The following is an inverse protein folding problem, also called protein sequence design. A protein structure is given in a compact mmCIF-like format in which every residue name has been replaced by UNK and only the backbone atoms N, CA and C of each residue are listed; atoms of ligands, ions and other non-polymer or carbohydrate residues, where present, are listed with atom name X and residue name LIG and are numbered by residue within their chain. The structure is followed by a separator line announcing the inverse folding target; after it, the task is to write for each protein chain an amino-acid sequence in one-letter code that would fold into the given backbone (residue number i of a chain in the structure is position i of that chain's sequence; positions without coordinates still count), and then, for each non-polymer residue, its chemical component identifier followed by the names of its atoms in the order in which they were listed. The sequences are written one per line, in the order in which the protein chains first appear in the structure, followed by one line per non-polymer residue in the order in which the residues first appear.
data_IF_596081398247
#
_entry.id   IF_596081398247
#
_cell.length_a   1.000
_cell.length_b   1.000
_cell.length_c   1.000
_cell.angle_alpha   90.00
_cell.angle_beta   90.00
_cell.angle_gamma   90.00
#
_symmetry.space_group_name_H-M   'P 1'
#
loop_
_entity.id
_entity.type
_entity.pdbx_description
1 polymer ?
#
# COMPACT_ATOMS: atom_id res chain seq x y z
N UNK A 1 -14.51 0.62 18.16
CA UNK A 1 -13.65 2.11 18.63
C UNK A 1 -12.77 1.19 19.53
N UNK A 2 -11.62 1.36 19.82
CA UNK A 2 -10.62 0.89 20.77
C UNK A 2 -9.74 2.38 20.99
N UNK A 3 -9.10 2.25 22.43
CA UNK A 3 -8.23 3.62 22.44
C UNK A 3 -6.59 2.41 22.30
N UNK A 4 -5.91 3.43 21.60
CA UNK A 4 -4.56 2.67 20.84
C UNK A 4 -3.51 2.27 22.10
N UNK A 5 -3.49 3.32 22.99
CA UNK A 5 -2.44 2.28 24.04
C UNK A 5 -3.04 1.06 24.85
N UNK A 6 -4.73 1.01 25.04
CA UNK A 6 -5.14 -0.28 25.62
C UNK A 6 -4.76 -1.41 24.51
N UNK A 7 -5.14 -0.96 23.30
CA UNK A 7 -5.15 -2.34 21.90
C UNK A 7 -3.51 -2.35 22.18
N UNK A 8 -2.83 -1.26 22.34
CA UNK A 8 -0.89 -2.34 21.94
C UNK A 8 -0.48 -2.91 23.32
N UNK A 9 -1.13 -2.74 24.75
CA UNK A 9 -1.06 -3.98 25.28
C UNK A 9 -1.55 -5.02 25.18
N UNK A 10 -2.73 -5.44 24.73
CA UNK A 10 -3.27 -6.33 24.32
C UNK A 10 -2.45 -6.92 23.43
N UNK A 11 -1.71 -6.55 22.33
CA UNK A 11 -1.65 -7.20 21.31
C UNK A 11 0.29 -7.06 21.42
N UNK A 12 0.77 -6.75 22.82
CA UNK A 12 1.90 -6.70 23.17
C UNK A 12 3.60 -5.60 22.26
N UNK A 13 2.59 -4.60 21.76
CA UNK A 13 2.95 -3.86 20.96
C UNK A 13 3.51 -2.34 22.03
N UNK A 14 4.60 -1.34 21.74
CA UNK A 14 4.70 -0.12 22.42
C UNK A 14 3.38 1.17 21.35
N UNK A 15 2.74 2.28 22.01
CA UNK A 15 1.61 2.71 21.61
C UNK A 15 1.98 3.49 20.05
N UNK A 16 3.23 3.73 20.02
CA UNK A 16 4.13 4.61 18.90
C UNK A 16 4.25 3.70 17.99
N UNK A 17 4.29 2.21 18.52
CA UNK A 17 4.35 1.14 17.02
C UNK A 17 2.85 1.07 16.21
N UNK A 18 2.06 1.35 17.10
CA UNK A 18 0.96 0.93 16.83
C UNK A 18 0.50 2.32 16.08
N UNK A 19 0.89 3.47 16.04
CA UNK A 19 0.56 4.58 15.20
C UNK A 19 0.79 4.56 13.98
N UNK A 20 1.76 4.37 13.23
CA UNK A 20 1.98 4.33 11.93
C UNK A 20 0.83 3.39 11.17
N UNK A 21 0.40 2.03 12.01
CA UNK A 21 -0.88 1.43 11.54
C UNK A 21 -1.86 1.71 11.65
N UNK A 22 -2.21 2.52 12.52
CA UNK A 22 -3.12 3.50 12.07
C UNK A 22 -3.12 4.53 11.43
N UNK A 23 -1.96 5.38 10.90
CA UNK A 23 -2.27 5.78 9.59
C UNK A 23 -2.41 5.46 8.40
N UNK A 24 -1.99 4.42 8.67
CA UNK A 24 -1.98 3.43 7.22
C UNK A 24 -3.47 3.07 7.12
N UNK A 25 -4.12 2.85 7.78
CA UNK A 25 -5.48 2.34 8.09
C UNK A 25 -6.05 3.85 7.72
N UNK A 26 -5.87 4.92 7.98
CA UNK A 26 -6.76 6.00 7.93
C UNK A 26 -6.38 6.60 6.37
N UNK A 27 -5.02 6.69 5.60
CA UNK A 27 -4.39 6.54 4.05
C UNK A 27 -5.83 5.76 3.58
N UNK A 28 -5.69 4.70 3.51
CA UNK A 28 -6.48 3.55 2.77
C UNK A 28 -8.37 3.24 3.06
N UNK A 29 -8.61 4.31 4.69
CA UNK A 29 -9.93 4.50 4.71
C UNK A 29 -10.59 3.37 5.40
N UNK A 30 -9.41 2.36 5.59
CA UNK A 30 -10.02 1.37 6.43
C UNK A 30 -10.37 1.68 8.07
N UNK A 31 -9.61 3.05 8.59
CA UNK A 31 -9.66 2.71 9.65
C UNK A 31 -9.63 4.76 9.87
N UNK A 32 -10.62 5.28 10.73
CA UNK A 32 -10.69 6.52 11.56
C UNK A 32 -9.96 6.63 12.63
N UNK A 33 -8.84 7.74 12.75
CA UNK A 33 -7.93 8.12 13.92
C UNK A 33 -8.68 9.31 14.59
N UNK A 34 -8.77 9.35 15.68
CA UNK A 34 -8.83 10.56 16.79
C UNK A 34 -8.76 10.74 17.95
N UNK A 35 -7.82 11.65 18.40
CA UNK A 35 -7.46 11.70 19.72
C UNK A 35 -7.10 10.54 20.67
N UNK A 36 -6.10 9.64 19.49
CA UNK A 36 -5.61 8.25 20.11
C UNK A 36 -6.55 7.09 20.36
N UNK A 37 -7.61 7.24 19.93
CA UNK A 37 -8.94 5.97 19.07
C UNK A 37 -8.64 5.35 17.91
N UNK A 38 -8.92 4.58 17.72
CA UNK A 38 -8.70 4.27 16.34
C UNK A 38 -10.67 3.52 16.32
N UNK A 39 -11.03 3.63 14.86
CA UNK A 39 -12.29 3.10 14.67
C UNK A 39 -12.24 2.76 13.32
N UNK A 40 -12.66 1.45 13.06
CA UNK A 40 -13.06 0.72 11.71
C UNK A 40 -14.26 1.27 10.85
N UNK A 41 -13.89 1.83 9.74
CA UNK A 41 -14.95 2.62 9.00
C UNK A 41 -15.56 1.44 8.00
N UNK A 42 -16.90 1.11 7.90
CA UNK A 42 -17.75 0.24 7.14
C UNK A 42 -16.82 -0.47 5.77
N UNK A 43 -16.00 0.47 5.23
CA UNK A 43 -14.83 -0.67 3.95
C UNK A 43 -13.69 -1.39 4.97
N UNK A 44 -13.34 -1.17 6.31
CA UNK A 44 -12.49 -1.59 7.18
C UNK A 44 -13.09 -3.03 7.62
N UNK A 45 -14.61 -2.48 8.14
CA UNK A 45 -15.33 -4.05 8.40
C UNK A 45 -15.49 -4.92 7.33
N UNK A 46 -15.97 -4.27 6.29
CA UNK A 46 -16.26 -5.48 5.09
C UNK A 46 -14.75 -6.63 4.62
N UNK A 47 -13.43 -5.67 4.72
CA UNK A 47 -12.42 -5.88 4.72
C UNK A 47 -11.92 -7.07 5.56
N UNK A 48 -12.18 -6.97 7.17
CA UNK A 48 -12.43 -7.71 7.54
C UNK A 48 -13.33 -9.20 7.72
N UNK A 49 -14.02 -8.94 7.38
CA UNK A 49 -15.22 -9.99 6.64
C UNK A 49 -14.78 -10.55 5.48
N UNK A 50 -14.09 -9.77 5.00
CA UNK A 50 -14.05 -10.77 3.49
C UNK A 50 -13.34 -11.83 3.51
N UNK A 51 -13.38 -12.59 2.47
CA UNK A 51 -12.37 -13.58 2.31
C UNK A 51 -10.96 -13.10 1.16
N UNK A 52 -10.25 -13.99 1.08
CA UNK A 52 -8.80 -13.71 0.40
C UNK A 52 -8.86 -13.10 -0.46
N UNK A 53 -9.99 -13.40 -1.70
CA UNK A 53 -10.09 -12.77 -2.80
C UNK A 53 -10.73 -11.11 -2.97
N UNK A 54 -11.62 -11.10 -2.10
CA UNK A 54 -12.26 -10.01 -1.60
C UNK A 54 -11.71 -8.98 -1.07
N UNK A 55 -10.54 -9.26 0.09
CA UNK A 55 -9.76 -8.71 0.42
C UNK A 55 -8.74 -7.53 -0.45
N UNK A 56 -8.49 -8.87 -1.49
CA UNK A 56 -7.50 -8.25 -2.41
C UNK A 56 -8.01 -7.10 -3.20
N UNK A 57 -9.22 -6.83 -3.48
CA UNK A 57 -10.03 -6.41 -4.34
C UNK A 57 -10.38 -5.18 -3.70
N UNK A 58 -10.91 -5.16 -2.58
CA UNK A 58 -10.87 -3.76 -1.31
C UNK A 58 -9.96 -3.00 -1.25
N UNK A 59 -8.66 -4.05 -1.43
CA UNK A 59 -7.58 -3.21 -0.95
C UNK A 59 -6.70 -2.20 -2.06
N UNK A 60 -6.97 -3.33 -3.43
CA UNK A 60 -6.90 -2.40 -4.79
C UNK A 60 -7.30 -1.39 -4.80
N UNK A 61 -8.99 -1.32 -4.90
CA UNK A 61 -9.33 0.02 -4.49
C UNK A 61 -9.61 0.90 -3.75
N UNK A 62 -9.05 0.49 -2.61
CA UNK A 62 -8.56 1.63 -1.74
C UNK A 62 -7.41 2.05 -1.88
N UNK A 63 -6.43 1.37 -2.47
CA UNK A 63 -4.82 1.89 -2.46
C UNK A 63 -4.73 2.66 -4.10
N UNK A 64 -5.74 2.21 -4.91
CA UNK A 64 -5.66 3.23 -6.12
C UNK A 64 -6.59 4.61 -5.94
N UNK A 65 -6.92 4.63 -5.06
CA UNK A 65 -8.20 5.75 -4.54
C UNK A 65 -7.52 6.43 -3.69
N UNK A 66 -6.36 6.24 -3.02
CA UNK A 66 -5.62 6.75 -2.04
C UNK A 66 -4.31 7.24 -2.01
N UNK A 67 -3.63 5.81 -2.53
CA UNK A 67 -2.26 5.79 -2.53
C UNK A 67 -1.93 6.93 -4.25
N UNK A 68 -1.11 7.59 -4.13
CA UNK A 68 -1.14 8.45 -5.23
C UNK A 68 0.29 7.33 -6.06
N UNK A 69 1.33 7.10 -5.49
CA UNK A 69 2.18 6.45 -6.18
C UNK A 69 1.92 5.02 -6.73
N UNK A 70 0.93 4.41 -6.21
CA UNK A 70 0.37 3.09 -6.58
C UNK A 70 -0.78 3.65 -7.58
N UNK A 71 -1.58 4.70 -7.90
CA UNK A 71 -2.00 4.77 -8.85
C UNK A 71 -1.07 5.64 -9.78
N UNK A 72 0.06 6.28 -9.77
CA UNK A 72 0.68 6.43 -10.77
C UNK A 72 1.19 5.56 -11.55
N UNK A 73 1.89 4.73 -10.73
CA UNK A 73 2.85 3.50 -11.42
C UNK A 73 1.65 2.75 -12.25
N UNK A 74 0.65 2.19 -11.99
CA UNK A 74 -0.96 1.73 -12.38
C UNK A 74 -0.77 2.16 -14.11
N UNK A 75 -1.10 3.37 -13.67
CA UNK A 75 -1.44 4.29 -15.28
C UNK A 75 -0.45 4.85 -15.77
N UNK A 76 0.88 4.56 -15.90
CA UNK A 76 2.40 4.56 -17.05
C UNK A 76 2.15 3.21 -17.59
N UNK A 77 1.99 1.85 -16.75
CA UNK A 77 1.97 0.96 -17.12
C UNK A 77 0.66 0.37 -18.59
N UNK A 78 -0.17 0.96 -17.84
CA UNK A 78 -1.50 1.27 -18.83
C UNK A 78 -1.48 1.58 -19.97
N UNK A 79 -0.87 2.91 -19.75
CA UNK A 79 -0.90 4.09 -20.92
C UNK A 79 0.69 3.56 -21.72
N UNK A 80 1.42 2.39 -21.64
CA UNK A 80 2.42 2.09 -22.44
C UNK A 80 1.99 0.95 -23.28
N UNK A 81 2.27 0.80 -24.33
CA UNK A 81 2.47 -0.21 -25.65
C UNK A 81 2.94 -1.41 -25.26
N UNK A 82 3.83 -2.04 -24.54
CA UNK A 82 3.87 -3.10 -23.57
C UNK A 82 3.43 -3.24 -22.12
N UNK A 83 2.93 -2.42 -21.66
CA UNK A 83 2.57 -2.81 -20.41
C UNK A 83 3.70 -2.76 -19.07
N UNK A 84 4.88 -1.62 -19.80
CA UNK A 84 5.96 -1.70 -18.66
C UNK A 84 6.87 -0.88 -18.50
N UNK A 85 6.96 -0.51 -17.29
CA UNK A 85 7.59 0.60 -16.64
C UNK A 85 8.89 0.29 -16.16
N UNK A 86 9.95 1.26 -16.05
CA UNK A 86 10.98 1.14 -15.34
C UNK A 86 10.96 1.49 -14.17
N UNK A 87 11.06 1.31 -13.02
CA UNK A 87 11.50 0.94 -11.22
C UNK A 87 12.20 2.61 -11.20
N UNK A 88 13.37 2.68 -11.66
CA UNK A 88 14.37 3.69 -12.12
C UNK A 88 13.42 4.99 -11.86
N UNK A 89 12.44 5.23 -12.89
CA UNK A 89 11.75 6.19 -13.37
C UNK A 89 11.15 7.18 -11.81
N UNK A 90 10.60 6.21 -11.21
CA UNK A 90 9.71 6.59 -10.13
C UNK A 90 10.19 7.02 -8.86
N UNK A 91 11.31 6.06 -8.94
CA UNK A 91 12.56 6.36 -7.92
C UNK A 91 13.25 8.16 -7.66
N UNK A 92 12.89 8.10 -8.98
CA UNK A 92 13.56 9.34 -9.31
C UNK A 92 12.97 10.40 -9.22
N UNK A 93 11.75 10.67 -9.63
CA UNK A 93 10.70 11.42 -8.90
C UNK A 93 10.26 11.31 -8.24
N UNK A 94 10.39 10.45 -6.81
CA UNK A 94 10.55 10.62 -5.56
C UNK A 94 11.68 11.27 -4.79
N UNK A 95 13.29 11.30 -5.27
CA UNK A 95 14.10 11.52 -4.95
C UNK A 95 14.08 13.63 -5.45
N UNK A 96 13.25 13.61 -5.71
CA UNK A 96 13.28 15.19 -6.23
C UNK A 96 12.60 15.56 -5.02
N UNK A 97 12.06 14.99 -3.91
CA UNK A 97 10.39 15.31 -2.74
C UNK A 97 11.68 15.05 -1.38
N UNK A 98 12.32 13.57 -1.53
CA UNK A 98 12.79 12.89 -0.58
C UNK A 98 14.05 12.65 -0.28
N UNK A 99 14.92 12.24 0.40
CA UNK A 99 16.46 10.79 0.52
C UNK A 99 16.02 9.99 -0.36
N UNK A 100 17.03 9.72 -1.12
CA UNK A 100 17.23 8.03 -1.79
C UNK A 100 16.62 7.02 -1.21
N UNK A 101 17.67 7.17 0.30
CA UNK A 101 16.81 5.75 1.59
C UNK A 101 15.38 5.76 1.35
N UNK A 102 14.40 7.04 1.70
CA UNK A 102 13.28 7.07 1.56
C UNK A 102 12.33 6.95 0.75
N UNK A 103 13.00 7.39 -0.47
CA UNK A 103 12.63 6.71 -1.97
C UNK A 103 12.08 5.36 -2.02
N UNK A 104 13.57 4.62 -1.96
CA UNK A 104 13.32 3.01 -2.27
C UNK A 104 12.77 2.65 -0.65
N UNK A 105 12.38 2.73 -0.04
CA UNK A 105 11.36 2.22 0.88
C UNK A 105 9.85 2.86 0.86
N UNK A 106 9.86 3.73 -0.15
CA UNK A 106 8.12 3.94 -0.54
C UNK A 106 8.32 3.14 -1.17
N UNK A 107 9.09 3.54 -2.30
CA UNK A 107 8.57 2.59 -3.76
C UNK A 107 8.65 1.19 -3.15
N UNK A 108 9.39 0.47 -2.26
CA UNK A 108 9.46 -0.70 -2.05
C UNK A 108 7.86 -1.29 -1.45
N UNK A 109 7.29 -0.13 -0.79
CA UNK A 109 6.12 -0.36 0.43
C UNK A 109 4.79 -0.34 -1.09
N UNK A 110 5.35 0.39 -2.06
CA UNK A 110 4.16 0.39 -3.16
C UNK A 110 4.17 -0.91 -4.06
N UNK A 111 5.07 -1.45 -4.26
CA UNK A 111 5.67 -3.12 -4.83
C UNK A 111 5.05 -3.81 -3.84
N UNK A 112 4.94 -3.95 -2.94
CA UNK A 112 4.82 -4.65 -1.58
C UNK A 112 2.97 -4.50 -1.63
N UNK A 113 2.49 -3.38 -1.43
CA UNK A 113 1.03 -3.41 -1.60
C UNK A 113 0.50 -3.57 -2.91
N UNK A 114 0.95 -3.50 -4.01
CA UNK A 114 0.44 -3.40 -5.67
C UNK A 114 0.48 -5.26 -6.02
N UNK A 115 1.58 -5.45 -5.51
CA UNK A 115 2.03 -7.12 -5.24
C UNK A 115 0.62 -8.07 -4.58
N UNK A 116 0.32 -7.76 -3.21
CA UNK A 116 -0.44 -8.13 -2.53
C UNK A 116 -1.81 -8.03 -3.36
N UNK A 117 -1.86 -6.68 -3.42
CA UNK A 117 -3.86 -6.36 -4.39
C UNK A 117 -3.28 -6.54 -5.93
N UNK A 118 -2.57 -7.54 -6.22
CA UNK A 118 -2.72 -7.91 -7.82
C UNK A 118 -3.28 -6.44 -9.14
N UNK A 119 -2.15 -5.41 -8.24
CA UNK A 119 -2.45 -4.30 -8.96
C UNK A 119 -1.54 -4.25 -10.18
N UNK A 120 -0.24 -5.34 -10.31
CA UNK A 120 0.47 -4.79 -10.74
C UNK A 120 2.01 -5.45 -10.06
N UNK A 121 2.64 -6.26 -11.59
CA UNK A 121 3.38 -7.47 -11.00
C UNK A 121 5.23 -6.74 -10.96
N UNK A 122 6.20 -7.16 -10.23
CA UNK A 122 7.12 -6.03 -9.94
C UNK A 122 8.59 -7.44 -10.31
N UNK A 123 9.67 -7.40 -11.27
CA UNK A 123 10.31 -7.44 -11.47
C UNK A 123 11.83 -7.52 -10.19
N UNK A 124 12.31 -7.83 -9.84
CA UNK A 124 13.43 -7.57 -9.13
C UNK A 124 14.68 -7.54 -9.84
N UNK A 125 14.71 -8.35 -10.90
CA UNK A 125 16.24 -8.42 -11.20
C UNK A 125 16.16 -7.37 -12.45
N UNK A 126 14.99 -7.28 -13.58
CA UNK A 126 15.08 -5.80 -14.13
C UNK A 126 14.78 -4.97 -13.82
N UNK A 127 13.72 -4.52 -12.22
CA UNK A 127 13.55 -3.55 -12.19
C UNK A 127 12.56 -3.37 -12.65
N UNK A 128 11.37 -3.82 -12.99
CA UNK A 128 10.30 -3.40 -13.99
C UNK A 128 9.35 -3.87 -13.50
N UNK A 129 8.10 -2.92 -13.17
CA UNK A 129 6.46 -3.37 -13.43
C UNK A 129 5.67 -3.77 -14.29
N UNK A 130 5.11 -4.72 -14.65
CA UNK A 130 4.18 -5.30 -15.69
C UNK A 130 2.82 -5.31 -15.18
N UNK A 131 2.01 -5.38 -16.24
CA UNK A 131 0.78 -5.76 -16.05
C UNK A 131 0.46 -7.64 -16.02
N UNK A 132 1.51 -8.44 -16.39
CA UNK A 132 1.95 -9.53 -16.27
C UNK A 132 2.26 -10.54 -15.29
N UNK A 133 1.32 -11.94 -14.91
CA UNK A 133 1.90 -11.94 -13.67
C UNK A 133 3.59 -12.66 -14.28
N UNK A 134 4.12 -12.57 -13.64
CA UNK A 134 5.66 -12.45 -13.25
C UNK A 134 5.88 -14.22 -12.86
N UNK A 135 5.95 -15.40 -13.40
CA UNK A 135 6.05 -16.84 -12.93
C UNK A 135 7.38 -16.91 -12.25
N UNK A 136 7.52 -16.74 -10.67
CA UNK A 136 8.76 -16.90 -9.88
C UNK A 136 9.24 -18.23 -10.36
N UNK A 137 10.45 -18.46 -11.34
CA UNK A 137 10.83 -20.12 -11.34
C UNK A 137 11.28 -20.19 -10.07
#
# INVERSE_FOLDING_TARGET
RADLPALASVLQYEADELLPLGETLQLLRFAELEDGDIRLTEQGRNFVHADTEERKQIFAAAALANVKLVAAIRQVIDERWNHRASAVRFRDELEDHMSPERAEETLRTAISWGRYAEIYSYDEEAQQFSLEDIEEE
#
